data_IF_543993048430
#
_entry.id   IF_543993048430
#
_cell.length_a   1.000
_cell.length_b   1.000
_cell.length_c   1.000
_cell.angle_alpha   90.00
_cell.angle_beta   90.00
_cell.angle_gamma   90.00
#
_symmetry.space_group_name_H-M   'P 1'
#
loop_
_entity.id
_entity.type
_entity.pdbx_description
1 polymer ?
#
# COMPACT_ATOMS: atom_id res chain seq x y z
N UNK A 1 7.15 4.78 10.86
CA UNK A 1 6.86 4.05 9.61
C UNK A 1 5.30 3.70 9.57
N UNK A 2 5.54 2.72 10.57
CA UNK A 2 4.28 2.02 10.71
C UNK A 2 2.37 3.18 10.97
N UNK A 3 2.80 3.79 11.67
CA UNK A 3 1.70 4.64 11.80
C UNK A 3 1.31 5.47 10.17
N UNK A 4 2.27 6.01 9.34
CA UNK A 4 2.50 6.40 7.95
C UNK A 4 1.53 5.27 7.19
N UNK A 5 2.14 4.17 7.27
CA UNK A 5 1.28 3.23 6.58
C UNK A 5 0.25 3.05 6.93
N UNK A 6 -0.25 2.50 8.37
CA UNK A 6 -1.90 2.39 9.00
C UNK A 6 -2.95 3.85 8.34
N UNK A 7 -1.96 4.93 8.42
CA UNK A 7 -2.70 5.98 7.81
C UNK A 7 -3.64 6.23 6.97
N UNK A 8 -2.49 5.42 5.76
CA UNK A 8 -2.71 5.52 4.36
C UNK A 8 -3.69 4.08 3.93
N UNK A 9 -3.26 3.40 4.40
CA UNK A 9 -4.51 2.05 4.82
C UNK A 9 -5.55 1.84 4.63
N UNK A 10 -5.81 3.00 6.37
CA UNK A 10 -7.49 3.36 6.71
C UNK A 10 -7.79 4.68 5.96
N UNK A 11 -7.37 5.48 4.84
CA UNK A 11 -7.76 5.98 3.78
C UNK A 11 -8.15 5.16 2.68
N UNK A 12 -7.48 4.34 2.24
CA UNK A 12 -7.41 3.25 0.88
C UNK A 12 -8.87 2.83 1.00
N UNK A 13 -8.68 2.22 2.04
CA UNK A 13 -9.98 0.92 2.41
C UNK A 13 -11.19 1.74 2.73
N UNK A 14 -11.31 2.85 2.89
CA UNK A 14 -12.21 3.85 2.70
C UNK A 14 -13.33 4.11 1.18
N UNK A 15 -12.30 3.63 0.30
CA UNK A 15 -12.38 3.91 -1.32
C UNK A 15 -13.25 2.72 -1.63
N UNK A 16 -13.98 2.75 -2.74
CA UNK A 16 -14.50 1.52 -3.01
C UNK A 16 -13.82 0.91 -4.28
N UNK A 17 -14.17 -0.27 -4.82
CA UNK A 17 -13.45 -0.70 -6.08
C UNK A 17 -13.24 0.13 -6.97
N UNK A 18 -13.91 0.70 -7.71
CA UNK A 18 -14.11 1.46 -8.97
C UNK A 18 -13.40 2.23 -8.75
N UNK A 19 -12.84 3.39 -7.70
CA UNK A 19 -11.95 4.10 -7.43
C UNK A 19 -10.57 3.07 -6.67
N UNK A 20 -10.45 2.80 -6.51
CA UNK A 20 -9.21 1.74 -6.16
C UNK A 20 -8.37 1.29 -7.47
N UNK A 21 -9.32 0.49 -8.40
CA UNK A 21 -9.05 -0.13 -9.29
C UNK A 21 -8.71 1.40 -10.71
N UNK A 22 -9.01 2.52 -10.48
CA UNK A 22 -8.65 3.46 -11.02
C UNK A 22 -6.85 4.00 -10.57
N UNK A 23 -6.77 3.34 -9.34
CA UNK A 23 -5.03 4.36 -9.07
C UNK A 23 -3.88 3.07 -10.18
N UNK A 24 -2.66 4.03 -10.28
CA UNK A 24 -1.59 3.60 -11.06
C UNK A 24 -1.45 2.55 -11.03
N UNK A 25 -0.82 1.30 -10.77
CA UNK A 25 -0.12 0.16 -10.52
C UNK A 25 0.97 0.70 -9.40
N UNK A 26 1.83 1.47 -9.62
CA UNK A 26 2.83 2.18 -8.35
C UNK A 26 2.60 3.53 -8.60
N UNK A 27 2.49 4.39 -7.21
CA UNK A 27 2.80 5.41 -6.87
C UNK A 27 3.81 5.85 -5.72
N UNK A 28 4.67 6.58 -5.63
CA UNK A 28 5.55 6.79 -4.26
C UNK A 28 5.96 8.34 -4.30
N UNK A 29 5.68 8.74 -3.35
CA UNK A 29 5.98 10.48 -2.78
C UNK A 29 6.81 10.28 -1.31
N UNK A 30 7.72 11.07 -1.61
CA UNK A 30 8.95 11.41 -0.25
C UNK A 30 8.29 12.37 0.86
N UNK A 31 8.39 11.79 1.83
CA UNK A 31 7.65 12.40 3.27
C UNK A 31 9.38 12.68 4.09
N UNK A 32 9.34 13.84 4.48
CA UNK A 32 10.11 14.77 5.38
C UNK A 32 12.04 13.95 4.72
N UNK A 33 12.03 14.16 3.78
CA UNK A 33 13.06 13.86 2.89
C UNK A 33 13.98 12.65 2.98
N UNK A 34 13.45 11.85 4.40
CA UNK A 34 14.12 10.04 4.81
C UNK A 34 13.04 9.42 4.52
N UNK A 35 11.97 9.47 4.34
CA UNK A 35 10.75 8.11 4.06
C UNK A 35 9.95 8.64 2.69
N UNK A 36 10.40 6.99 1.69
CA UNK A 36 9.54 7.28 0.66
C UNK A 36 8.34 6.12 0.88
N UNK A 37 6.87 6.93 0.83
CA UNK A 37 5.90 5.79 0.77
C UNK A 37 5.35 5.45 -0.56
N UNK A 38 5.16 4.25 -0.68
CA UNK A 38 4.80 3.87 -1.85
C UNK A 38 3.39 3.14 -2.00
N UNK A 39 2.82 2.92 -2.51
CA UNK A 39 1.55 2.60 -2.75
C UNK A 39 1.39 1.50 -4.16
N UNK A 40 1.40 0.42 -3.95
CA UNK A 40 1.56 -0.72 -5.01
C UNK A 40 0.18 -1.24 -5.37
N UNK A 41 -0.56 -1.43 -6.57
CA UNK A 41 -1.45 -2.10 -6.72
C UNK A 41 -1.30 -2.73 -7.46
N UNK A 42 -2.07 -4.27 -7.69
CA UNK A 42 -2.01 -5.39 -8.74
C UNK A 42 -3.16 -6.31 -8.33
N UNK A 43 -3.72 -6.66 -9.36
CA UNK A 43 -4.86 -7.59 -9.40
C UNK A 43 -4.19 -9.32 -9.52
N UNK A 44 -5.56 -10.24 -8.34
CA UNK A 44 -5.04 -10.81 -8.61
C UNK A 44 -5.46 -12.11 -9.58
N UNK A 45 -5.45 -13.10 -9.64
CA UNK A 45 -6.18 -14.27 -10.38
C UNK A 45 -7.40 -14.40 -10.21
N UNK A 46 -8.03 -14.04 -8.45
CA UNK A 46 -9.59 -14.04 -8.94
C UNK A 46 -9.84 -12.64 -8.91
N UNK A 47 -9.28 -11.95 -9.87
CA UNK A 47 -9.91 -10.67 -10.28
C UNK A 47 -10.13 -9.94 -9.28
N UNK A 48 -9.25 -10.04 -7.63
CA UNK A 48 -9.73 -9.01 -6.74
C UNK A 48 -8.26 -8.03 -6.58
N UNK A 49 -8.15 -6.50 -6.16
CA UNK A 49 -7.57 -5.63 -6.34
C UNK A 49 -6.47 -5.95 -5.11
N UNK A 50 -5.37 -6.25 -4.66
CA UNK A 50 -4.52 -6.28 -3.89
C UNK A 50 -3.48 -5.18 -4.13
N UNK A 51 -3.57 -3.98 -2.67
CA UNK A 51 -2.92 -3.00 -2.49
C UNK A 51 -1.88 -3.23 -0.95
N UNK A 52 -0.98 -2.79 -1.37
CA UNK A 52 0.55 -2.99 -0.29
C UNK A 52 0.53 -1.58 -0.02
N UNK A 53 0.91 -0.84 0.92
CA UNK A 53 1.47 0.39 1.16
C UNK A 53 2.85 -0.13 1.75
N UNK A 54 3.98 0.71 1.08
CA UNK A 54 4.88 0.29 1.74
C UNK A 54 5.87 1.75 2.05
N UNK A 55 6.46 1.77 3.38
CA UNK A 55 7.41 3.04 3.87
C UNK A 55 9.04 2.34 3.86
N UNK A 56 9.91 2.94 3.19
CA UNK A 56 11.04 3.14 3.40
C UNK A 56 11.59 3.93 3.63
N UNK A 57 12.72 3.78 4.32
CA UNK A 57 13.67 4.99 5.01
C UNK A 57 15.17 5.09 4.85
N UNK A 58 15.16 5.47 4.08
CA UNK A 58 17.22 5.56 3.34
C UNK A 58 17.18 5.97 4.84
N UNK A 59 18.53 5.04 4.89
CA UNK A 59 19.66 5.35 5.90
C UNK A 59 21.06 6.19 5.27
N UNK A 60 22.42 5.56 5.58
CA UNK A 60 23.39 5.67 4.71
C UNK A 60 23.81 4.62 3.47
N UNK A 61 24.46 5.01 2.70
CA UNK A 61 25.53 4.20 1.31
C UNK A 61 24.44 3.46 0.84
N UNK A 62 22.65 3.53 1.32
CA UNK A 62 21.87 2.49 0.02
C UNK A 62 21.26 1.28 0.85
N UNK A 63 21.50 1.70 2.47
CA UNK A 63 20.66 0.63 3.36
C UNK A 63 20.04 1.42 3.79
N UNK A 64 18.12 0.68 4.09
CA UNK A 64 17.48 1.02 4.36
C UNK A 64 16.02 0.86 5.20
N UNK A 65 15.27 1.01 5.72
CA UNK A 65 14.37 -0.22 6.37
C UNK A 65 13.18 0.11 6.00
N UNK A 66 12.29 -1.00 5.31
CA UNK A 66 11.12 -1.51 4.84
C UNK A 66 10.44 -1.60 5.66
N UNK A 67 9.34 -1.46 5.65
CA UNK A 67 8.11 -1.89 5.96
C UNK A 67 6.80 -1.47 5.34
N UNK A 68 5.90 -2.79 4.78
CA UNK A 68 5.30 -3.13 3.83
C UNK A 68 3.85 -3.62 4.69
N UNK A 69 2.59 -3.13 4.38
CA UNK A 69 1.32 -3.64 4.77
C UNK A 69 0.07 -3.16 3.57
N UNK A 70 -0.76 -4.43 3.83
CA UNK A 70 -1.45 -4.59 2.52
C UNK A 70 -2.97 -5.58 2.97
N UNK A 71 -3.66 -5.10 1.76
CA UNK A 71 -4.97 -5.43 1.99
C UNK A 71 -5.35 -5.87 0.89
N UNK A 72 -6.56 -7.08 0.39
CA UNK A 72 -7.39 -7.27 -0.59
C UNK A 72 -8.87 -6.90 -0.87
N UNK A 73 -8.98 -6.35 -2.31
CA UNK A 73 -10.53 -5.67 -1.95
C UNK A 73 -11.14 -6.67 -3.22
N UNK A 74 -12.37 -7.66 -2.89
CA UNK A 74 -13.32 -8.07 -4.03
C UNK A 74 -14.10 -6.88 -4.85
N UNK A 75 -14.42 -7.12 -5.83
CA UNK A 75 -15.59 -6.55 -6.29
C UNK A 75 -16.53 -6.09 -5.92
N UNK A 76 -16.96 -7.23 -4.94
CA UNK A 76 -18.26 -7.31 -3.59
C UNK A 76 -17.87 -5.80 -2.89
N UNK A 77 -16.60 -5.64 -2.60
CA UNK A 77 -16.36 -4.76 -1.83
C UNK A 77 -15.90 -5.33 -0.44
N UNK A 78 -15.83 -6.49 -0.24
CA UNK A 78 -15.10 -7.29 0.75
C UNK A 78 -13.77 -6.96 1.04
N UNK A 79 -13.46 -6.56 2.26
CA UNK A 79 -11.53 -6.72 2.40
C UNK A 79 -11.19 -7.55 3.13
N UNK A 80 -9.80 -7.73 3.04
CA UNK A 80 -8.78 -8.86 3.72
C UNK A 80 -7.53 -8.20 3.75
N UNK A 81 -7.00 -8.40 5.14
CA UNK A 81 -5.73 -8.04 5.33
C UNK A 81 -4.59 -9.02 4.84
N UNK A 82 -3.77 -8.26 4.43
CA UNK A 82 -2.62 -9.31 3.84
C UNK A 82 -2.01 -9.86 5.13
N UNK A 83 -2.18 -10.89 5.93
CA UNK A 83 -1.33 -11.05 6.99
C UNK A 83 -0.15 -11.43 6.51
N UNK A 84 0.99 -10.86 7.30
CA UNK A 84 2.44 -11.62 7.46
C UNK A 84 2.74 -12.63 7.89
N UNK A 85 2.63 -13.54 6.38
CA UNK A 85 3.37 -14.85 6.26
C UNK A 85 4.83 -15.36 7.19
#
# INVERSE_FOLDING_TARGET
MNTLIESNLVALKKQSFPELEKLPSHQGKKFDGKITLSVWKDTTANQELRIVVQAYRHLILGIGRMEAKGFVISRAGEIRDLRKV
#
